data_IF_025427900841
#
_entry.id   IF_025427900841
#
_cell.length_a   1.000
_cell.length_b   1.000
_cell.length_c   1.000
_cell.angle_alpha   90.00
_cell.angle_beta   90.00
_cell.angle_gamma   90.00
#
_symmetry.space_group_name_H-M   'P 1'
#
loop_
_entity.id
_entity.type
_entity.pdbx_description
1 polymer ?
#
# COMPACT_ATOMS: atom_id res chain seq x y z
N UNK A 1 7.09 -53.74 -23.55
CA UNK A 1 6.46 -53.06 -24.21
C UNK A 1 5.22 -51.88 -23.75
N UNK A 2 4.03 -53.09 -23.36
CA UNK A 2 3.23 -52.36 -22.53
C UNK A 2 3.01 -51.49 -21.37
N UNK A 3 3.95 -51.87 -20.43
CA UNK A 3 4.02 -50.56 -19.56
C UNK A 3 4.64 -49.45 -20.24
N UNK A 4 5.27 -49.41 -20.81
CA UNK A 4 6.03 -48.08 -21.60
C UNK A 4 4.53 -47.42 -22.31
N UNK A 5 4.30 -48.05 -23.08
CA UNK A 5 2.70 -47.21 -23.76
C UNK A 5 1.97 -46.75 -22.23
N UNK A 6 1.66 -46.81 -21.28
CA UNK A 6 0.44 -46.58 -20.32
C UNK A 6 1.24 -45.32 -20.01
N UNK A 7 2.75 -45.29 -19.28
CA UNK A 7 3.33 -44.60 -19.04
C UNK A 7 3.29 -43.51 -19.76
N UNK A 8 3.47 -43.25 -21.08
CA UNK A 8 3.40 -42.56 -21.95
C UNK A 8 2.16 -41.77 -22.58
N UNK A 9 1.12 -42.67 -21.87
CA UNK A 9 -0.66 -42.92 -22.26
C UNK A 9 -1.00 -41.19 -20.90
N UNK A 10 -0.10 -41.82 -19.65
CA UNK A 10 -0.57 -41.17 -18.43
C UNK A 10 0.22 -39.66 -18.56
N UNK A 11 1.51 -39.37 -19.15
CA UNK A 11 2.35 -38.29 -19.50
C UNK A 11 1.36 -37.48 -20.18
N UNK A 12 0.92 -38.11 -21.27
CA UNK A 12 0.12 -37.06 -22.54
C UNK A 12 -0.92 -36.74 -21.65
N UNK A 13 -2.08 -37.51 -20.81
CA UNK A 13 -3.56 -36.83 -20.13
C UNK A 13 -3.23 -35.74 -18.98
N UNK A 14 -2.00 -35.89 -18.67
CA UNK A 14 -1.51 -34.94 -17.57
C UNK A 14 -1.22 -33.16 -18.02
N UNK A 15 -0.22 -33.79 -19.08
CA UNK A 15 0.14 -32.45 -20.13
C UNK A 15 -1.29 -31.54 -20.94
N UNK A 16 -2.24 -32.17 -20.88
CA UNK A 16 -3.41 -31.68 -21.81
C UNK A 16 -4.12 -30.95 -20.39
N UNK A 17 -3.72 -30.92 -18.79
CA UNK A 17 -5.04 -30.69 -18.29
C UNK A 17 -4.68 -29.13 -17.51
N UNK A 18 -3.85 -28.53 -18.49
CA UNK A 18 -3.51 -27.20 -17.94
C UNK A 18 -3.56 -26.32 -18.91
N UNK A 19 -4.64 -25.37 -19.02
CA UNK A 19 -4.44 -23.76 -19.26
C UNK A 19 -3.44 -23.06 -19.37
N UNK A 20 -2.94 -21.83 -20.12
CA UNK A 20 -2.12 -21.06 -19.78
C UNK A 20 -3.01 -19.76 -19.56
N UNK A 21 -3.22 -19.16 -18.77
CA UNK A 21 -3.66 -17.69 -18.69
C UNK A 21 -2.54 -16.44 -18.58
N UNK A 22 -3.00 -15.29 -19.21
CA UNK A 22 -1.95 -14.16 -19.13
C UNK A 22 -2.87 -13.54 -17.96
N UNK A 23 -2.25 -13.15 -17.15
CA UNK A 23 -2.53 -12.06 -16.09
C UNK A 23 -1.97 -10.62 -16.20
N UNK A 24 -2.20 -9.99 -15.87
CA UNK A 24 -2.02 -8.33 -15.97
C UNK A 24 -1.02 -7.99 -15.02
N UNK A 25 -0.45 -7.35 -15.04
CA UNK A 25 0.86 -6.34 -14.10
C UNK A 25 -0.26 -5.66 -13.21
N UNK A 26 0.06 -5.14 -11.99
CA UNK A 26 -0.33 -4.25 -11.39
C UNK A 26 -0.82 -2.81 -11.92
N UNK A 27 -2.04 -2.49 -12.25
CA UNK A 27 -2.16 -1.06 -12.85
C UNK A 27 -1.33 0.48 -12.44
N UNK A 28 -0.93 0.31 -13.58
CA UNK A 28 0.10 1.91 -13.42
C UNK A 28 -0.83 3.10 -12.76
N UNK A 29 -1.84 3.54 -13.03
CA UNK A 29 -2.94 3.98 -12.66
C UNK A 29 -3.22 4.32 -11.27
N UNK A 30 -3.28 3.48 -10.27
CA UNK A 30 -3.14 3.27 -8.16
C UNK A 30 -1.31 3.70 -8.02
N UNK A 31 -0.53 3.77 -8.76
CA UNK A 31 0.40 4.02 -8.85
C UNK A 31 0.90 5.57 -8.21
N UNK A 32 -0.14 6.51 -8.68
CA UNK A 32 -0.28 7.68 -8.40
C UNK A 32 -0.38 8.31 -6.53
N UNK A 33 -0.36 7.43 -5.62
CA UNK A 33 -0.59 7.59 -4.61
C UNK A 33 0.20 7.64 -3.42
N UNK A 34 1.44 6.90 -4.42
CA UNK A 34 3.03 6.97 -3.58
C UNK A 34 3.88 6.68 -3.88
N UNK A 35 5.33 7.37 -3.34
CA UNK A 35 6.29 7.55 -4.05
C UNK A 35 6.87 6.33 -4.43
N UNK A 36 6.98 5.56 -5.59
CA UNK A 36 7.64 4.36 -6.38
C UNK A 36 8.79 4.69 -6.95
N UNK A 37 9.33 5.62 -7.25
CA UNK A 37 10.79 5.57 -7.90
C UNK A 37 11.60 5.38 -7.33
N UNK A 38 12.40 4.57 -7.25
CA UNK A 38 13.26 3.99 -6.05
C UNK A 38 14.61 5.52 -6.46
N UNK A 39 15.29 5.52 -4.68
CA UNK A 39 16.20 6.60 -4.82
C UNK A 39 15.20 8.24 -4.80
N UNK A 40 13.92 8.36 -5.34
CA UNK A 40 12.91 9.09 -5.15
C UNK A 40 13.22 10.02 -3.65
N UNK A 41 13.66 10.97 -3.29
CA UNK A 41 13.30 11.81 -1.85
C UNK A 41 12.44 13.02 -1.69
N UNK A 42 11.95 12.60 -0.36
CA UNK A 42 11.36 13.99 -0.39
C UNK A 42 11.68 14.34 1.27
N UNK A 43 11.11 15.04 1.79
CA UNK A 43 11.11 16.11 3.10
C UNK A 43 10.21 16.58 3.87
N UNK A 44 9.81 15.66 5.43
CA UNK A 44 8.69 16.42 6.05
C UNK A 44 9.54 17.24 7.19
N UNK A 45 9.12 18.12 7.65
CA UNK A 45 9.10 18.88 8.76
C UNK A 45 8.19 19.11 9.97
N UNK A 46 8.58 19.45 11.17
CA UNK A 46 7.75 19.81 12.03
C UNK A 46 7.95 21.25 12.83
N UNK A 47 8.38 21.81 11.87
CA UNK A 47 9.09 23.47 11.99
C UNK A 47 10.50 23.52 13.11
N UNK A 48 10.58 22.63 13.79
CA UNK A 48 12.22 22.72 14.16
C UNK A 48 13.09 21.69 13.58
N UNK A 49 12.87 20.30 13.27
CA UNK A 49 13.70 18.88 12.79
C UNK A 49 12.71 19.01 11.24
N UNK A 50 13.69 18.37 10.82
CA UNK A 50 13.39 17.92 9.00
C UNK A 50 14.03 16.51 8.79
N UNK A 51 13.64 15.78 8.42
CA UNK A 51 13.67 14.16 8.24
C UNK A 51 13.41 14.20 6.51
N UNK A 52 14.24 13.28 5.73
CA UNK A 52 14.27 12.86 4.44
C UNK A 52 13.77 11.46 4.51
N UNK A 53 13.39 11.46 3.54
CA UNK A 53 12.60 9.78 3.23
C UNK A 53 13.29 9.26 2.03
N UNK A 54 13.48 8.34 1.74
CA UNK A 54 13.75 7.35 0.55
C UNK A 54 13.16 6.55 0.25
N UNK A 55 12.79 6.56 -1.10
CA UNK A 55 12.14 4.77 -1.80
C UNK A 55 13.23 4.20 -1.76
N UNK A 56 13.32 3.08 -0.96
CA UNK A 56 14.92 2.42 -0.65
C UNK A 56 14.12 1.23 -1.42
N UNK A 57 12.91 0.73 -1.72
CA UNK A 57 12.87 -0.45 -2.44
C UNK A 57 11.60 -0.34 -2.96
N UNK A 58 11.32 -0.95 -4.12
CA UNK A 58 9.84 -1.11 -5.27
C UNK A 58 9.79 -2.53 -5.68
N UNK A 59 8.82 -3.31 -5.30
CA UNK A 59 8.35 -4.24 -5.72
C UNK A 59 6.97 -4.09 -6.67
N UNK A 60 7.12 -4.44 -7.88
CA UNK A 60 5.51 -4.31 -8.55
C UNK A 60 5.42 -5.86 -9.34
N UNK A 61 4.52 -6.18 -9.56
CA UNK A 61 4.01 -7.23 -10.15
C UNK A 61 4.02 -6.60 -11.63
N UNK A 62 4.89 -7.43 -12.39
CA UNK A 62 4.94 -7.52 -14.00
C UNK A 62 3.58 -8.61 -14.77
N UNK A 63 3.32 -7.81 -15.79
CA UNK A 63 1.89 -9.08 -16.37
C UNK A 63 3.10 -10.45 -16.85
N UNK A 64 2.48 -11.78 -16.47
CA UNK A 64 2.98 -12.99 -16.28
C UNK A 64 1.98 -13.75 -17.29
N UNK A 65 2.08 -15.09 -17.24
CA UNK A 65 1.65 -16.24 -17.50
C UNK A 65 1.71 -16.95 -16.20
N UNK A 66 0.31 -17.89 -16.20
CA UNK A 66 0.35 -18.59 -15.43
C UNK A 66 -0.60 -19.81 -15.81
N UNK A 67 0.28 -21.12 -15.21
CA UNK A 67 -0.90 -22.54 -15.46
C UNK A 67 -1.32 -22.96 -14.58
N UNK A 68 -2.66 -23.10 -14.84
CA UNK A 68 -3.86 -23.44 -14.31
C UNK A 68 -4.13 -24.61 -14.59
N UNK A 69 -4.61 -25.46 -13.62
CA UNK A 69 -5.41 -26.77 -14.00
C UNK A 69 -6.26 -26.95 -14.78
N UNK A 70 -7.23 -27.27 -16.07
CA UNK A 70 -8.20 -27.00 -16.45
C UNK A 70 -9.38 -27.26 -15.57
N UNK A 71 -10.46 -26.17 -15.87
CA UNK A 71 -11.52 -25.79 -14.97
C UNK A 71 -11.45 -25.78 -13.57
N UNK A 72 -10.46 -25.06 -12.82
CA UNK A 72 -9.90 -24.24 -11.33
C UNK A 72 -10.07 -23.05 -12.08
N UNK A 73 -10.80 -22.47 -11.05
CA UNK A 73 -10.46 -20.90 -10.55
C UNK A 73 -8.73 -20.74 -10.79
N UNK A 74 -8.68 -19.62 -11.66
CA UNK A 74 -7.20 -19.39 -11.77
C UNK A 74 -7.32 -17.90 -11.26
N UNK A 75 -6.99 -17.40 -10.04
CA UNK A 75 -7.09 -15.80 -9.30
C UNK A 75 -5.74 -15.26 -10.29
N UNK A 76 -5.44 -14.19 -11.46
CA UNK A 76 -4.96 -13.27 -11.33
C UNK A 76 -4.29 -12.38 -10.44
N UNK A 77 -3.41 -12.81 -9.11
CA UNK A 77 -3.34 -11.73 -8.08
C UNK A 77 -1.84 -10.61 -8.97
N UNK A 78 -1.90 -9.56 -8.55
CA UNK A 78 -0.29 -8.74 -8.75
C UNK A 78 -1.03 -7.42 -7.46
N UNK A 79 0.40 -6.75 -7.25
CA UNK A 79 0.75 -6.18 -5.65
C UNK A 79 1.68 -5.09 -6.37
N UNK A 80 1.64 -4.29 -5.93
CA UNK A 80 2.65 -3.40 -5.43
C UNK A 80 3.12 -2.92 -4.16
N UNK A 81 4.32 -3.45 -3.99
CA UNK A 81 5.37 -2.92 -2.67
C UNK A 81 6.40 -2.11 -2.55
N UNK A 82 6.23 -1.04 -1.41
CA UNK A 82 7.34 -0.21 -1.57
C UNK A 82 7.47 0.16 -0.04
N UNK A 83 9.27 0.73 -0.17
CA UNK A 83 9.36 0.56 1.13
C UNK A 83 9.98 1.90 1.38
N UNK A 84 9.90 2.62 2.40
CA UNK A 84 10.29 4.12 2.22
C UNK A 84 10.95 4.24 3.83
N UNK A 85 12.51 4.77 3.64
CA UNK A 85 12.78 4.56 4.68
C UNK A 85 13.39 5.98 5.51
N UNK A 86 13.95 6.56 6.42
CA UNK A 86 14.26 7.81 6.44
C UNK A 86 15.24 7.80 6.98
N UNK A 87 16.49 8.83 6.38
CA UNK A 87 17.94 8.26 5.90
C UNK A 87 18.25 9.11 7.87
N UNK A 88 17.28 9.34 8.83
CA UNK A 88 17.84 9.38 10.26
C UNK A 88 17.16 8.32 10.86
N UNK A 89 17.99 8.16 11.69
CA UNK A 89 17.46 7.07 12.48
C UNK A 89 16.37 6.77 13.23
N UNK A 90 15.17 7.67 13.80
CA UNK A 90 14.25 8.26 14.42
C UNK A 90 12.95 8.11 13.56
N UNK A 91 12.74 7.52 12.74
CA UNK A 91 11.86 7.53 11.68
C UNK A 91 11.33 6.22 10.98
N UNK A 92 9.83 6.22 10.93
CA UNK A 92 9.10 4.67 10.45
C UNK A 92 9.26 4.42 9.12
N UNK A 93 9.92 2.88 8.95
CA UNK A 93 9.97 2.31 7.73
C UNK A 93 8.49 2.95 7.52
N UNK A 94 8.13 2.81 6.14
CA UNK A 94 6.35 2.89 5.82
C UNK A 94 6.94 2.15 4.57
N UNK A 95 5.84 0.86 4.48
CA UNK A 95 5.58 0.06 4.20
C UNK A 95 4.01 0.10 3.48
N UNK A 96 4.40 0.10 1.96
CA UNK A 96 2.84 0.18 1.41
C UNK A 96 2.94 -0.57 0.61
N UNK A 97 1.80 -1.49 1.10
CA UNK A 97 1.39 -2.64 -0.02
C UNK A 97 -0.19 -2.43 -0.68
N UNK A 98 -0.32 -3.06 -2.11
CA UNK A 98 -1.65 -2.22 -2.50
C UNK A 98 -1.79 -4.08 -3.46
N UNK A 99 -2.80 -4.54 -2.84
CA UNK A 99 -3.12 -5.58 -3.96
C UNK A 99 -4.92 -5.03 -4.74
N UNK A 100 -4.73 -5.54 -6.34
CA UNK A 100 -5.75 -5.10 -6.87
C UNK A 100 -7.16 -6.57 -7.02
N UNK A 101 -8.35 -5.80 -6.73
CA UNK A 101 -9.58 -7.10 -7.13
C UNK A 101 -10.41 -6.14 -7.97
N UNK A 102 -11.10 -7.21 -8.67
CA UNK A 102 -12.04 -6.56 -9.46
C UNK A 102 -13.02 -4.73 -9.65
N UNK A 103 -12.81 -4.68 -8.25
CA UNK A 103 -13.19 -3.12 -8.33
C UNK A 103 -12.52 -2.34 -7.87
N UNK A 104 -11.15 -2.24 -7.45
CA UNK A 104 -10.08 -1.47 -7.31
C UNK A 104 -9.12 -1.84 -6.71
N UNK A 105 -8.15 -1.01 -5.98
CA UNK A 105 -7.26 -1.09 -5.37
C UNK A 105 -6.92 -0.77 -4.01
N UNK A 106 -6.59 -1.53 -2.80
CA UNK A 106 -6.02 -1.77 -1.48
C UNK A 106 -5.11 -1.39 -1.75
N UNK A 107 -4.96 0.02 -0.48
CA UNK A 107 -3.63 0.41 -0.12
C UNK A 107 -3.42 0.13 1.48
N UNK A 108 -2.51 -0.15 1.97
CA UNK A 108 -2.39 -0.47 3.56
C UNK A 108 -0.51 0.16 3.43
N UNK A 109 -1.08 0.92 4.66
CA UNK A 109 0.16 1.88 5.39
C UNK A 109 0.68 1.96 6.32
N UNK A 110 1.90 0.91 6.50
CA UNK A 110 2.43 0.29 8.16
C UNK A 110 3.62 1.30 8.34
N UNK A 111 3.69 2.54 9.81
CA UNK A 111 4.56 3.04 10.23
C UNK A 111 5.39 2.25 11.29
N UNK A 112 6.54 1.73 11.31
CA UNK A 112 7.23 1.22 12.24
C UNK A 112 7.91 2.18 13.07
N UNK A 113 7.01 2.17 14.54
CA UNK A 113 6.83 3.29 15.60
C UNK A 113 7.50 2.57 16.93
N UNK A 114 8.28 3.32 17.48
CA UNK A 114 8.75 2.88 19.20
C UNK A 114 7.64 2.12 19.66
N UNK A 115 6.64 2.72 19.91
CA UNK A 115 5.33 1.69 20.19
C UNK A 115 4.65 0.38 18.89
N UNK A 116 5.45 0.15 18.76
CA UNK A 116 4.83 -1.41 17.43
C UNK A 116 4.98 -0.65 16.08
N UNK A 117 3.91 -1.35 15.15
CA UNK A 117 3.15 -1.01 13.90
C UNK A 117 2.12 -0.48 14.01
N UNK A 118 1.56 1.13 13.28
CA UNK A 118 0.69 1.81 12.94
C UNK A 118 0.20 1.64 11.34
N UNK A 119 -1.10 0.78 11.67
CA UNK A 119 -1.52 0.63 10.27
C UNK A 119 -2.32 1.54 9.61
N UNK A 120 -2.61 2.18 8.56
CA UNK A 120 -3.47 3.47 8.32
C UNK A 120 -3.71 2.58 6.96
N UNK A 121 -5.24 2.16 6.32
CA UNK A 121 -5.77 1.53 5.15
C UNK A 121 -6.58 2.65 4.51
N UNK A 122 -6.36 2.25 3.06
CA UNK A 122 -8.27 3.01 2.14
C UNK A 122 -8.07 1.99 1.24
N UNK A 123 -9.08 2.20 0.42
CA UNK A 123 -9.07 1.36 -0.93
C UNK A 123 -9.55 2.32 -1.92
N UNK A 124 -8.68 2.77 -3.06
CA UNK A 124 -9.32 3.46 -4.40
C UNK A 124 -9.94 2.63 -5.14
N UNK A 125 -11.72 3.10 -5.25
CA UNK A 125 -12.42 2.17 -5.74
C UNK A 125 -12.31 2.93 -7.47
N UNK A 126 -11.54 2.84 -8.07
CA UNK A 126 -11.41 3.72 -9.45
C UNK A 126 -11.51 4.60 -9.16
N UNK A 127 -11.42 5.40 -8.68
CA UNK A 127 -11.43 7.00 -8.46
C UNK A 127 -12.96 7.39 -8.15
N UNK A 128 -13.78 6.33 -8.22
CA UNK A 128 -15.65 6.53 -7.88
C UNK A 128 -15.54 7.29 -6.06
N UNK A 129 -14.81 5.72 -5.53
CA UNK A 129 -15.07 6.40 -3.83
C UNK A 129 -13.77 5.99 -2.95
N UNK A 130 -13.41 6.18 -2.09
CA UNK A 130 -12.52 5.77 -0.61
C UNK A 130 -13.10 5.15 0.18
N UNK A 131 -12.90 4.01 -0.02
CA UNK A 131 -14.13 2.92 1.06
C UNK A 131 -12.77 3.01 2.60
N UNK A 132 -13.32 3.01 3.93
CA UNK A 132 -12.47 2.34 4.82
C UNK A 132 -12.72 1.30 5.13
N UNK A 133 -11.53 0.46 5.54
CA UNK A 133 -11.64 -1.30 5.76
C UNK A 133 -12.00 -1.37 7.10
N UNK A 134 -11.17 -0.55 8.15
CA UNK A 134 -11.65 -0.34 9.45
C UNK A 134 -12.76 -0.51 10.48
N UNK A 135 -13.40 -0.55 11.23
CA UNK A 135 -14.23 0.03 12.26
C UNK A 135 -13.60 1.20 12.84
N UNK A 136 -12.85 1.43 12.77
CA UNK A 136 -11.91 2.41 13.90
C UNK A 136 -10.96 3.37 13.15
N UNK A 137 -11.16 3.36 11.59
CA UNK A 137 -10.32 4.29 10.92
C UNK A 137 -11.79 5.08 9.85
N UNK A 138 -11.33 6.44 9.70
CA UNK A 138 -12.09 6.81 8.78
C UNK A 138 -11.35 7.65 7.89
N UNK A 139 -11.98 8.02 6.70
CA UNK A 139 -11.07 8.36 5.46
C UNK A 139 -12.11 9.11 4.91
N UNK A 140 -11.99 10.29 4.42
CA UNK A 140 -11.98 11.69 3.83
C UNK A 140 -11.34 11.86 2.34
N UNK A 141 -12.09 12.38 1.43
CA UNK A 141 -11.63 13.06 0.28
C UNK A 141 -11.67 14.41 0.09
N UNK A 142 -10.20 14.84 0.18
CA UNK A 142 -10.48 16.63 0.43
C UNK A 142 -10.29 16.73 -0.99
N UNK A 143 -10.82 17.72 -1.74
CA UNK A 143 -10.33 18.55 -3.39
C UNK A 143 -8.87 19.09 -3.32
N UNK A 144 -9.29 19.65 -1.69
CA UNK A 144 -7.69 20.69 -1.36
C UNK A 144 -7.32 21.03 -0.25
N UNK A 145 -6.03 20.42 0.16
CA UNK A 145 -5.67 20.72 1.50
C UNK A 145 -4.08 21.49 1.96
N UNK A 146 -4.24 22.59 2.70
CA UNK A 146 -3.08 22.85 3.09
C UNK A 146 -2.36 22.91 3.73
N UNK A 147 -1.36 22.13 4.07
CA UNK A 147 -0.26 21.58 4.94
C UNK A 147 0.39 22.91 5.69
N UNK A 148 0.30 24.05 5.62
CA UNK A 148 0.85 25.33 6.38
C UNK A 148 2.26 25.45 5.55
N UNK A 149 2.59 24.95 4.54
CA UNK A 149 3.58 24.94 3.58
C UNK A 149 3.35 25.35 2.09
N UNK A 150 2.60 24.78 1.30
CA UNK A 150 1.55 24.28 0.35
C UNK A 150 0.47 23.83 0.51
N UNK A 151 -0.06 24.19 -0.85
CA UNK A 151 -1.45 24.13 -1.47
C UNK A 151 -1.39 22.41 -1.93
N UNK A 152 -1.91 21.33 -1.85
CA UNK A 152 -2.22 20.29 -2.30
C UNK A 152 -3.44 19.83 -2.69
N UNK A 153 -3.31 19.25 -4.01
CA UNK A 153 -5.14 18.73 -4.44
C UNK A 153 -5.06 17.24 -4.22
N UNK A 154 -6.58 17.12 -4.69
CA UNK A 154 -6.89 15.73 -4.44
C UNK A 154 -6.36 15.02 -3.16
N UNK A 155 -6.63 15.15 -1.96
CA UNK A 155 -6.05 14.26 -0.79
C UNK A 155 -6.96 13.63 -0.44
N UNK A 156 -6.34 12.38 0.34
CA UNK A 156 -6.88 11.59 0.94
C UNK A 156 -6.67 11.88 2.51
N UNK A 157 -7.82 12.47 3.64
CA UNK A 157 -7.24 11.85 4.88
C UNK A 157 -7.99 10.87 5.57
N UNK A 158 -6.37 10.40 6.15
CA UNK A 158 -7.17 9.14 6.86
C UNK A 158 -6.88 9.15 8.47
N UNK A 159 -7.77 8.82 9.25
CA UNK A 159 -7.50 8.97 10.87
C UNK A 159 -7.82 7.88 11.12
N UNK A 160 -7.49 7.53 12.46
CA UNK A 160 -7.53 6.52 13.54
C UNK A 160 -8.70 7.05 14.30
N UNK A 161 -9.88 6.38 14.78
CA UNK A 161 -10.63 6.57 15.77
C UNK A 161 -10.00 6.66 16.95
N UNK A 162 -10.16 7.81 18.05
CA UNK A 162 -9.53 7.60 19.47
C UNK A 162 -9.88 6.89 20.28
N UNK A 163 -10.59 6.38 20.38
CA UNK A 163 -11.83 5.65 21.40
C UNK A 163 -11.03 4.01 21.12
N UNK A 164 -10.58 4.15 22.90
CA UNK A 164 -9.65 2.88 23.28
C UNK A 164 -10.62 1.59 23.15
N UNK A 165 -10.27 0.71 22.43
CA UNK A 165 -11.22 -0.66 22.45
C UNK A 165 -10.12 -0.95 23.87
N UNK A 166 -10.96 -2.09 24.22
CA UNK A 166 -10.17 -3.28 25.45
C UNK A 166 -8.98 -3.22 25.41
N UNK A 167 -8.18 -3.18 26.41
CA UNK A 167 -6.98 -3.16 26.49
C UNK A 167 -5.54 -4.38 25.93
N UNK A 168 -6.38 -5.26 25.06
CA UNK A 168 -5.92 -6.65 24.67
C UNK A 168 -5.50 -6.75 23.39
N UNK A 169 -6.08 -5.43 22.06
CA UNK A 169 -5.63 -5.44 20.61
C UNK A 169 -4.85 -4.27 20.12
N UNK A 170 -5.11 -2.90 21.01
CA UNK A 170 -4.05 -2.45 20.37
C UNK A 170 -3.14 -1.52 20.82
N UNK A 171 -2.04 -1.68 20.99
CA UNK A 171 -1.02 -0.56 21.59
C UNK A 171 -1.09 0.31 21.13
N UNK A 172 -1.15 1.50 21.93
CA UNK A 172 -1.08 2.83 21.66
C UNK A 172 -0.70 3.61 20.17
N UNK A 173 -1.56 3.43 19.18
CA UNK A 173 -1.74 3.98 17.75
C UNK A 173 -0.61 5.20 17.89
N UNK A 174 0.73 5.19 17.75
CA UNK A 174 1.59 6.37 17.64
C UNK A 174 1.05 7.21 16.48
N UNK A 175 1.14 6.99 15.19
CA UNK A 175 0.56 8.06 14.60
C UNK A 175 -0.90 7.56 13.70
N UNK A 176 -2.02 8.59 14.09
CA UNK A 176 -3.27 8.56 13.92
C UNK A 176 -3.90 8.82 13.17
N UNK A 177 -2.93 9.77 12.37
CA UNK A 177 -3.66 10.73 11.12
C UNK A 177 -2.83 10.73 9.91
N UNK A 178 -2.71 10.49 8.85
CA UNK A 178 -2.21 11.11 7.52
C UNK A 178 -2.94 11.86 6.51
N UNK A 179 -2.02 12.63 5.60
CA UNK A 179 -2.95 13.20 4.54
C UNK A 179 -1.84 12.35 3.60
N UNK A 180 -2.36 12.00 2.29
CA UNK A 180 -1.48 11.63 0.91
C UNK A 180 -2.50 12.34 -0.38
N UNK A 181 -1.86 12.99 -0.95
CA UNK A 181 -2.02 13.59 -2.23
C UNK A 181 -1.18 12.84 -3.45
N UNK A 182 -2.48 13.30 -4.48
CA UNK A 182 -2.42 12.17 -5.71
C UNK A 182 -0.98 12.66 -6.37
N UNK A 183 -0.87 12.42 -7.02
CA UNK A 183 0.95 12.26 -7.23
C UNK A 183 1.89 12.62 -6.67
N UNK A 184 1.85 12.65 -5.60
CA UNK A 184 2.84 13.25 -4.41
C UNK A 184 3.23 12.02 -3.21
N UNK A 185 1.98 11.36 -2.74
CA UNK A 185 2.35 10.54 -1.94
C UNK A 185 1.99 11.22 -0.45
N UNK A 186 2.58 10.62 0.39
CA UNK A 186 2.69 11.30 1.75
C UNK A 186 2.61 12.96 2.22
N UNK A 187 2.41 13.76 2.47
CA UNK A 187 2.27 15.50 2.55
C UNK A 187 2.12 15.48 3.86
N UNK A 188 1.78 15.04 4.92
CA UNK A 188 1.66 15.42 6.32
C UNK A 188 1.21 14.08 7.01
N UNK A 189 1.71 13.77 8.46
CA UNK A 189 1.39 12.85 9.22
C UNK A 189 1.25 13.34 10.92
N UNK A 190 0.53 13.13 11.84
CA UNK A 190 0.07 13.68 13.11
C UNK A 190 0.93 12.33 13.93
N UNK A 191 1.83 12.22 14.71
CA UNK A 191 2.19 11.90 15.80
C UNK A 191 1.28 11.88 17.26
N UNK A 192 0.38 10.98 17.58
CA UNK A 192 -1.07 11.11 19.13
C UNK A 192 0.33 11.40 20.35
N UNK A 193 1.16 10.95 20.79
CA UNK A 193 1.79 11.33 21.90
C UNK A 193 2.66 12.57 22.01
N UNK A 194 3.31 13.07 20.95
CA UNK A 194 3.88 14.07 21.31
C UNK A 194 3.63 15.27 20.17
N UNK A 195 2.42 15.06 20.10
CA UNK A 195 1.12 15.71 19.05
C UNK A 195 2.27 17.04 17.78
N UNK A 196 3.53 15.97 17.61
CA UNK A 196 4.13 16.39 16.48
C UNK A 196 3.26 16.08 15.12
N UNK A 197 3.13 17.27 14.21
CA UNK A 197 2.81 16.92 13.06
C UNK A 197 4.21 17.14 12.05
N UNK A 198 4.31 16.01 11.02
CA UNK A 198 5.09 16.41 9.95
C UNK A 198 4.73 16.29 8.76
N UNK A 199 5.09 17.98 8.05
CA UNK A 199 4.46 18.12 6.92
C UNK A 199 5.71 18.49 5.89
N UNK A 200 5.48 17.58 5.14
CA UNK A 200 6.15 17.78 3.36
C UNK A 200 6.38 19.05 3.35
N UNK A 201 7.91 19.70 2.65
CA UNK A 201 8.35 21.46 2.69
C UNK A 201 8.42 21.70 0.96
N UNK A 202 8.38 20.27 -0.29
CA UNK A 202 8.87 20.36 -1.30
C UNK A 202 6.99 20.98 -2.30
#
# INVERSE_FOLDING_TARGET
MWKKIVYLTIILLISSCTDEINCPGFPEKYLVWMPYIRGEEFLLTNGIDTFKFIVESVDITKAYTAKCLKNWECSCDCYAIFTITSTNDFFPTIDISSDTYSYGADFRIAFQTDSGVDILQFRDNNGESFLTYWPYQHNEFLNSYDNGYKIFNDVIKIESDTLLLPEILLSETQIYQIYIAKKVGIIQFTDRFNHKTWSLIE
#
